data_IF_380824456768
#
_entry.id   IF_380824456768
#
_cell.length_a   1.000
_cell.length_b   1.000
_cell.length_c   1.000
_cell.angle_alpha   90.00
_cell.angle_beta   90.00
_cell.angle_gamma   90.00
#
_symmetry.space_group_name_H-M   'P 1'
#
loop_
_entity.id
_entity.type
_entity.pdbx_description
1 polymer ?
#
# COMPACT_ATOMS: atom_id res chain seq x y z
N UNK A 1 7.87 -7.84 -13.01
CA UNK A 1 8.15 -6.44 -11.89
C UNK A 1 6.86 -6.57 -10.86
N UNK A 2 7.17 -6.08 -9.61
CA UNK A 2 6.00 -6.30 -8.64
C UNK A 2 5.25 -5.08 -8.83
N UNK A 3 3.31 -5.66 -8.59
CA UNK A 3 2.53 -4.67 -9.00
C UNK A 3 2.01 -3.60 -7.96
N UNK A 4 2.94 -3.97 -6.58
CA UNK A 4 2.81 -3.40 -5.59
C UNK A 4 4.49 -2.21 -5.37
N UNK A 5 3.71 -0.97 -5.04
CA UNK A 5 4.87 -0.15 -5.20
C UNK A 5 4.69 0.46 -3.76
N UNK A 6 5.89 0.86 -2.80
CA UNK A 6 6.20 1.28 -1.78
C UNK A 6 6.68 3.32 -1.38
N UNK A 7 6.19 3.83 -1.36
CA UNK A 7 6.91 5.48 -1.58
C UNK A 7 6.83 5.35 0.08
N UNK A 8 8.31 5.74 0.48
CA UNK A 8 8.39 5.95 2.06
C UNK A 8 9.30 7.29 2.08
N UNK A 9 9.20 7.82 2.96
CA UNK A 9 9.88 9.70 3.52
C UNK A 9 9.23 10.07 4.32
N UNK A 10 10.28 10.77 4.83
CA UNK A 10 9.51 11.59 6.07
C UNK A 10 8.45 12.96 5.83
N UNK A 11 7.61 13.03 6.92
CA UNK A 11 6.51 14.03 6.79
C UNK A 11 7.24 15.34 5.84
N UNK A 12 5.88 15.67 4.96
CA UNK A 12 5.53 17.22 4.43
C UNK A 12 6.90 16.50 2.89
N UNK A 13 7.18 15.46 2.96
CA UNK A 13 8.48 14.92 1.11
C UNK A 13 7.47 15.17 0.15
N UNK A 14 5.81 15.10 0.35
CA UNK A 14 5.01 15.13 -0.78
C UNK A 14 4.16 13.90 -1.15
N UNK A 15 4.57 12.96 -0.09
CA UNK A 15 4.19 11.35 -0.59
C UNK A 15 2.51 11.80 -0.98
N UNK A 16 1.64 12.20 -0.14
CA UNK A 16 0.26 12.22 -0.08
C UNK A 16 -0.07 12.83 -1.22
N UNK A 17 0.84 14.10 -1.65
CA UNK A 17 0.48 14.88 -3.33
C UNK A 17 0.57 13.88 -4.22
N UNK A 18 1.82 13.10 -3.93
CA UNK A 18 1.86 12.32 -5.47
C UNK A 18 0.92 11.08 -5.49
N UNK A 19 0.77 10.32 -4.28
CA UNK A 19 -0.21 9.55 -4.34
C UNK A 19 -1.73 10.05 -4.27
N UNK A 20 -2.09 11.43 -4.44
CA UNK A 20 -3.11 11.88 -4.57
C UNK A 20 -2.59 11.63 -6.10
N UNK A 21 -1.98 12.80 -6.99
CA UNK A 21 -1.57 12.69 -8.61
C UNK A 21 -2.27 11.21 -9.39
N UNK A 22 -1.45 10.40 -8.47
CA UNK A 22 -1.36 9.15 -9.16
C UNK A 22 -2.81 8.24 -8.79
N UNK A 23 -3.43 8.42 -7.96
CA UNK A 23 -4.62 7.80 -7.74
C UNK A 23 -5.54 8.48 -8.42
N UNK A 24 -5.30 10.01 -8.70
CA UNK A 24 -6.71 9.92 -10.29
C UNK A 24 -6.39 10.09 -11.46
N UNK A 25 -5.19 9.90 -11.64
CA UNK A 25 -4.23 9.23 -12.80
C UNK A 25 -5.09 7.80 -13.01
N UNK A 26 -5.09 6.81 -12.06
CA UNK A 26 -4.96 5.27 -12.30
C UNK A 26 -6.34 5.05 -12.17
N UNK A 27 -7.20 5.90 -11.67
CA UNK A 27 -8.98 5.95 -11.34
C UNK A 27 -8.74 5.13 -9.70
N UNK A 28 -7.83 4.88 -8.98
CA UNK A 28 -7.71 4.35 -7.73
C UNK A 28 -8.34 4.54 -6.97
N UNK A 29 -9.20 3.41 -6.09
CA UNK A 29 -9.90 3.75 -4.69
C UNK A 29 -8.60 3.86 -4.08
N UNK A 30 -8.89 4.72 -2.60
CA UNK A 30 -8.34 5.23 -1.51
C UNK A 30 -8.97 4.21 -0.61
N UNK A 31 -8.04 3.04 0.05
CA UNK A 31 -8.80 2.16 0.94
C UNK A 31 -8.26 2.66 2.47
N UNK A 32 -8.65 2.84 3.28
CA UNK A 32 -8.71 3.43 4.82
C UNK A 32 -7.61 1.96 5.47
N UNK A 33 -6.14 2.30 5.93
CA UNK A 33 -5.93 1.28 6.76
C UNK A 33 -6.38 0.43 7.53
N UNK A 34 -7.53 0.89 8.37
CA UNK A 34 -8.40 0.27 9.67
C UNK A 34 -9.65 -0.42 9.22
N UNK A 35 -9.96 -0.25 7.57
CA UNK A 35 -11.09 -0.79 7.38
C UNK A 35 -10.74 -1.58 5.56
N UNK A 36 -9.27 -2.40 5.79
CA UNK A 36 -9.27 -2.62 4.11
C UNK A 36 -10.38 -3.64 4.11
N UNK A 37 -10.55 -4.83 5.06
CA UNK A 37 -11.47 -5.59 4.54
C UNK A 37 -12.56 -5.28 4.29
N UNK A 38 -13.29 -3.74 4.27
CA UNK A 38 -14.46 -3.26 3.90
C UNK A 38 -14.46 -2.86 2.12
N UNK A 39 -13.25 -2.70 2.51
CA UNK A 39 -12.99 -1.93 1.07
C UNK A 39 -12.94 -3.26 -0.22
N UNK A 40 -12.56 -4.00 -0.04
CA UNK A 40 -12.21 -5.14 -0.61
C UNK A 40 -13.14 -5.93 -1.83
N UNK A 41 -14.57 -5.81 -0.82
CA UNK A 41 -15.59 -6.45 -1.84
C UNK A 41 -16.13 -5.58 -2.92
N UNK A 42 -15.37 -4.19 -2.72
CA UNK A 42 -16.09 -3.02 -3.77
C UNK A 42 -14.55 -3.02 -4.86
N UNK A 43 -13.80 -3.15 -4.67
CA UNK A 43 -12.39 -3.07 -5.08
C UNK A 43 -12.55 -3.56 -6.61
N UNK A 44 -12.87 -4.86 -6.98
CA UNK A 44 -12.71 -5.48 -8.23
C UNK A 44 -11.31 -5.41 -8.73
N UNK A 45 -11.05 -5.19 -9.89
CA UNK A 45 -9.91 -4.95 -10.43
C UNK A 45 -9.56 -3.52 -10.63
N UNK A 46 -10.26 -2.63 -9.80
CA UNK A 46 -9.47 -1.43 -9.73
C UNK A 46 -8.05 -1.07 -8.96
N UNK A 47 -6.85 0.03 -9.19
CA UNK A 47 -5.91 -0.21 -8.28
C UNK A 47 -6.11 0.19 -6.89
N UNK A 48 -5.53 0.47 -6.32
CA UNK A 48 -5.20 0.66 -4.84
C UNK A 48 -4.30 1.53 -4.33
N UNK A 49 -5.07 2.34 -3.14
CA UNK A 49 -4.06 3.28 -2.26
C UNK A 49 -4.00 3.29 -1.00
N UNK A 50 -3.36 2.64 -0.54
CA UNK A 50 -3.11 3.20 0.92
C UNK A 50 -2.19 4.08 1.01
N UNK A 51 -2.96 5.45 1.98
CA UNK A 51 -1.81 6.43 2.30
C UNK A 51 -1.60 6.43 4.02
N UNK A 52 -0.33 6.71 4.61
CA UNK A 52 0.14 6.61 5.79
C UNK A 52 -0.15 5.49 6.05
N UNK A 53 0.44 4.32 5.71
CA UNK A 53 -0.01 2.80 6.23
C UNK A 53 0.80 2.30 7.74
N UNK A 54 2.04 3.30 7.78
CA UNK A 54 2.92 3.17 9.27
C UNK A 54 2.49 4.33 9.94
N UNK A 55 1.09 5.12 9.88
CA UNK A 55 1.12 6.13 11.26
C UNK A 55 0.33 5.43 12.28
N UNK A 56 0.01 4.39 12.35
CA UNK A 56 -0.85 3.67 13.50
C UNK A 56 -0.70 1.99 13.31
N UNK A 57 -1.11 1.23 13.90
CA UNK A 57 -1.75 -0.23 13.68
C UNK A 57 -1.23 -0.69 12.12
N UNK A 58 -0.92 -1.81 12.00
CA UNK A 58 -1.06 -1.97 10.66
C UNK A 58 -2.16 -3.38 10.62
N UNK A 59 -2.99 -3.45 9.80
CA UNK A 59 -3.67 -4.91 9.45
C UNK A 59 -2.97 -5.71 8.49
N UNK A 60 -2.27 -6.85 9.77
CA UNK A 60 -1.74 -7.60 8.65
C UNK A 60 -2.26 -8.26 7.81
N UNK A 61 -3.00 -8.80 8.09
CA UNK A 61 -3.89 -10.00 7.56
C UNK A 61 -4.78 -9.21 5.91
N UNK A 62 -5.17 -8.14 6.64
CA UNK A 62 -6.24 -7.08 5.73
C UNK A 62 -4.96 -6.18 4.82
N UNK A 63 -3.94 -6.32 5.07
CA UNK A 63 -3.08 -5.76 4.22
C UNK A 63 -2.44 -7.09 2.81
N UNK A 64 -2.27 -8.08 3.69
CA UNK A 64 -1.89 -9.57 2.79
C UNK A 64 -2.47 -9.58 2.19
N UNK A 65 -3.89 -9.68 2.10
CA UNK A 65 -5.09 -9.84 1.77
C UNK A 65 -4.94 -9.06 0.22
N UNK A 66 -5.35 -7.77 0.05
CA UNK A 66 -5.23 -7.00 -0.18
C UNK A 66 -4.41 -7.40 -1.51
N UNK A 67 -2.89 -7.28 -1.15
CA UNK A 67 -1.69 -7.45 -1.75
C UNK A 67 -2.22 -8.71 -2.72
N UNK A 68 -2.63 -9.85 -2.72
CA UNK A 68 -2.90 -10.74 -2.75
C UNK A 68 -4.15 -10.58 -4.03
N UNK A 69 -4.96 -9.70 -3.86
CA UNK A 69 -5.99 -9.53 -4.56
C UNK A 69 -5.63 -9.01 -5.85
N UNK A 70 -5.15 -7.56 -5.55
CA UNK A 70 -4.43 -6.59 -6.45
C UNK A 70 -3.42 -7.31 -7.37
N UNK A 71 -2.48 -8.24 -6.75
CA UNK A 71 -1.88 -9.23 -7.41
C UNK A 71 -2.76 -10.02 -8.60
N UNK A 72 -4.10 -10.58 -7.92
CA UNK A 72 -4.55 -11.87 -8.84
C UNK A 72 -5.37 -11.38 -10.05
N UNK A 73 -5.99 -9.96 -10.23
CA UNK A 73 -6.49 -9.47 -11.25
C UNK A 73 -5.55 -8.74 -11.95
N UNK A 74 -4.19 -8.51 -11.43
CA UNK A 74 -3.04 -8.09 -12.47
C UNK A 74 -3.35 -6.68 -12.32
N UNK A 75 -3.90 -5.70 -11.38
CA UNK A 75 -4.08 -4.52 -11.06
C UNK A 75 -2.75 -3.77 -10.01
N UNK A 76 -2.85 -3.05 -9.86
CA UNK A 76 -1.77 -2.15 -8.88
C UNK A 76 -2.16 -1.77 -7.68
N UNK A 77 -0.51 -2.00 -6.57
CA UNK A 77 -1.09 -1.04 -5.51
C UNK A 77 -0.21 0.00 -4.90
N UNK A 78 -0.51 1.40 -4.81
CA UNK A 78 0.41 2.32 -3.78
C UNK A 78 0.42 2.20 -2.20
N UNK A 79 1.66 2.37 -2.02
CA UNK A 79 1.63 2.13 -0.47
C UNK A 79 2.53 3.48 -0.14
N UNK A 80 1.43 4.24 1.15
CA UNK A 80 2.86 5.53 1.58
C UNK A 80 2.78 5.21 2.90
N UNK A 81 3.95 5.71 2.97
CA UNK A 81 4.83 5.57 4.40
C UNK A 81 6.08 6.26 4.69
N UNK A 82 5.45 6.59 6.44
CA UNK A 82 6.70 7.43 6.84
C UNK A 82 8.13 6.76 6.83
N UNK A 83 7.85 5.41 7.03
CA UNK A 83 9.33 4.61 7.03
C UNK A 83 9.15 3.41 6.37
N UNK A 84 10.20 2.54 5.75
CA UNK A 84 10.28 1.50 5.14
C UNK A 84 9.27 -0.19 5.96
N UNK A 85 8.75 -0.19 5.05
CA UNK A 85 8.24 -1.87 5.52
C UNK A 85 8.90 -2.71 6.78
N UNK A 86 10.21 -2.80 6.40
CA UNK A 86 11.16 -3.61 7.40
C UNK A 86 10.90 -2.84 9.12
N UNK A 87 10.67 -1.37 8.66
CA UNK A 87 10.79 -0.83 9.95
C UNK A 87 9.35 -0.97 10.88
N UNK A 88 8.29 -1.34 10.12
CA UNK A 88 6.52 -1.45 10.76
C UNK A 88 6.88 -2.95 11.52
N UNK A 89 7.57 -3.68 11.95
CA UNK A 89 7.44 -4.76 12.60
C UNK A 89 6.23 -5.66 12.56
N UNK A 90 5.98 -5.81 10.72
CA UNK A 90 5.64 -7.03 10.95
C UNK A 90 5.92 -8.01 11.27
N UNK A 91 4.71 -9.24 11.77
CA UNK A 91 4.96 -10.08 12.52
C UNK A 91 4.90 -11.44 11.06
N UNK A 92 3.79 -11.30 10.80
CA UNK A 92 3.06 -11.98 9.77
C UNK A 92 4.33 -12.22 8.49
N UNK A 93 4.76 -13.55 8.30
CA UNK A 93 6.23 -13.20 7.94
C UNK A 93 5.76 -13.41 6.12
N UNK A 94 4.68 -13.89 5.75
CA UNK A 94 3.95 -14.08 4.43
C UNK A 94 4.16 -12.78 3.71
N UNK A 95 3.38 -11.72 4.93
CA UNK A 95 3.18 -10.01 4.14
C UNK A 95 4.66 -9.68 4.21
N UNK A 96 5.74 -10.00 5.50
CA UNK A 96 6.85 -9.49 5.19
C UNK A 96 7.66 -10.07 3.63
N UNK A 97 7.30 -11.03 3.02
CA UNK A 97 7.81 -11.72 2.17
C UNK A 97 7.38 -10.87 0.85
N UNK A 98 5.85 -10.35 0.90
CA UNK A 98 5.73 -9.48 -0.25
C UNK A 98 5.75 -8.18 -0.21
N UNK A 99 6.23 -7.69 0.66
CA UNK A 99 6.73 -6.22 1.05
C UNK A 99 8.04 -6.25 0.73
N UNK A 100 8.93 -7.34 0.87
CA UNK A 100 10.16 -7.29 0.33
C UNK A 100 10.14 -7.43 -0.89
N UNK A 101 9.23 -7.77 -1.51
CA UNK A 101 9.20 -7.95 -2.71
C UNK A 101 8.72 -6.92 -3.53
N UNK A 102 8.07 -6.04 -3.09
CA UNK A 102 7.50 -4.98 -3.30
C UNK A 102 8.65 -3.99 -4.08
N UNK A 103 8.54 -3.05 -5.38
CA UNK A 103 9.11 -1.60 -5.25
C UNK A 103 9.04 -0.89 -4.53
N UNK A 104 10.42 -0.24 -3.74
CA UNK A 104 10.56 0.60 -2.76
C UNK A 104 11.58 1.70 -3.64
N UNK A 105 9.94 3.05 -3.38
CA UNK A 105 10.60 4.37 -3.65
C UNK A 105 10.98 5.04 -2.37
N UNK A 106 12.29 5.52 -2.24
CA UNK A 106 12.50 6.60 -1.24
C UNK A 106 12.14 8.27 -2.45
N UNK A 107 11.61 9.23 -0.95
CA UNK A 107 10.97 10.43 -1.53
C UNK A 107 12.08 11.40 -0.06
N UNK A 108 12.44 12.08 -0.40
CA UNK A 108 13.54 13.32 0.36
C UNK A 108 12.90 14.64 0.67
#
# INVERSE_FOLDING_TARGET
PSPVVVLAGPAGSGKTHLASIWRARAGAVKVDVGRIGDCMASLGARPALIDDVDAGPVDEEGLFHLINAVRAVGSTLLLTARRFPSAWGVRLPDLASRLKAAAMIEIH
#
